data_IF_419532566228
#
_entry.id   IF_419532566228
#
_cell.length_a   1.000
_cell.length_b   1.000
_cell.length_c   1.000
_cell.angle_alpha   90.00
_cell.angle_beta   90.00
_cell.angle_gamma   90.00
#
_symmetry.space_group_name_H-M   'P 1'
#
loop_
_entity.id
_entity.type
_entity.pdbx_description
1 polymer ?
#
# COMPACT_ATOMS: atom_id res chain seq x y z
N UNK A 1 5.13 -5.75 5.81
CA UNK A 1 5.29 -5.50 7.73
C UNK A 1 3.91 -5.56 8.81
N UNK A 2 3.38 -6.53 9.56
CA UNK A 2 1.73 -6.66 9.55
C UNK A 2 2.24 -5.07 10.73
N UNK A 3 1.46 -3.97 10.17
CA UNK A 3 1.25 -2.85 10.68
C UNK A 3 -0.25 -2.89 11.41
N UNK A 4 -0.79 -2.10 12.36
CA UNK A 4 -1.85 -2.14 12.26
C UNK A 4 -2.97 -1.95 11.86
N UNK A 5 -4.19 -3.02 11.50
CA UNK A 5 -5.28 -2.21 10.86
C UNK A 5 -5.61 -1.00 10.53
N UNK A 6 -5.97 0.00 11.95
CA UNK A 6 -6.30 1.08 12.27
C UNK A 6 -5.60 1.86 11.59
N UNK A 7 -4.17 1.77 11.82
CA UNK A 7 -2.90 2.60 10.45
C UNK A 7 -3.46 2.62 9.06
N UNK A 8 -3.29 1.21 8.68
CA UNK A 8 -3.67 1.01 7.44
C UNK A 8 -4.61 1.58 6.76
N UNK A 9 -5.85 1.45 7.06
CA UNK A 9 -7.12 2.06 7.27
C UNK A 9 -7.15 3.59 7.09
N UNK A 10 -6.30 4.28 8.15
CA UNK A 10 -6.21 5.90 8.08
C UNK A 10 -5.34 5.64 7.10
N UNK A 11 -4.49 5.41 6.48
CA UNK A 11 -3.74 6.12 5.34
C UNK A 11 -4.66 5.87 4.44
N UNK A 12 -5.37 4.89 3.89
CA UNK A 12 -6.48 4.56 3.02
C UNK A 12 -7.29 5.40 2.91
N UNK A 13 -7.75 6.19 3.94
CA UNK A 13 -8.82 6.86 4.02
C UNK A 13 -8.11 8.30 4.02
N UNK A 14 -7.36 8.61 4.46
CA UNK A 14 -5.84 9.64 3.96
C UNK A 14 -5.86 9.99 2.59
N UNK A 15 -5.54 9.35 1.96
CA UNK A 15 -5.03 8.69 0.57
C UNK A 15 -6.62 9.53 -0.04
N UNK A 16 -7.61 8.69 0.29
CA UNK A 16 -9.08 9.34 -0.65
C UNK A 16 -9.31 10.45 -0.32
N UNK A 17 -9.50 11.48 1.28
CA UNK A 17 -9.26 12.29 1.32
C UNK A 17 -8.75 13.77 0.44
N UNK A 18 -7.40 13.24 0.65
CA UNK A 18 -6.69 14.21 -0.26
C UNK A 18 -6.96 14.06 -1.63
N UNK A 19 -7.18 13.20 -2.30
CA UNK A 19 -7.31 12.84 -4.01
C UNK A 19 -9.25 13.39 -3.86
N UNK A 20 -9.98 13.70 -3.44
CA UNK A 20 -11.23 14.02 -3.09
C UNK A 20 -11.15 15.48 -2.78
N UNK A 21 -9.93 16.61 -2.55
CA UNK A 21 -10.08 17.23 -1.65
C UNK A 21 -9.71 18.58 -2.69
N UNK A 22 -11.42 19.44 -2.30
CA UNK A 22 -11.26 20.79 -3.14
C UNK A 22 -10.61 21.70 -3.45
N UNK A 23 -9.62 21.94 -1.99
CA UNK A 23 -8.93 23.02 -2.41
C UNK A 23 -6.98 22.71 -2.21
N UNK A 24 -6.40 23.46 -2.65
CA UNK A 24 -5.22 22.90 -2.01
C UNK A 24 -4.62 22.12 -0.61
N UNK A 25 -4.03 21.42 -0.40
CA UNK A 25 -3.71 20.63 0.85
C UNK A 25 -1.91 21.74 1.34
N UNK A 26 -1.82 22.22 0.77
CA UNK A 26 -0.69 23.40 1.21
C UNK A 26 -1.52 24.26 1.95
N UNK A 27 -2.35 24.85 1.84
CA UNK A 27 -3.56 26.06 2.19
C UNK A 27 -3.81 25.79 3.36
N UNK A 28 -4.66 24.36 3.57
CA UNK A 28 -5.08 23.96 4.51
C UNK A 28 -3.83 23.42 5.47
N UNK A 29 -2.61 22.88 5.73
CA UNK A 29 -1.37 23.00 6.17
C UNK A 29 -1.01 24.45 6.98
N UNK A 30 -0.90 25.17 6.13
CA UNK A 30 -0.54 26.54 6.51
C UNK A 30 -1.29 27.17 7.79
N UNK A 31 -2.79 26.47 7.74
CA UNK A 31 -3.98 27.43 9.00
C UNK A 31 -3.50 26.45 9.73
N UNK A 32 -3.19 25.58 10.21
CA UNK A 32 -2.63 24.25 11.08
C UNK A 32 -4.28 23.69 11.19
N UNK A 33 -5.08 23.55 10.31
CA UNK A 33 -6.21 22.79 9.99
C UNK A 33 -6.52 21.50 9.49
N UNK A 34 -5.27 20.82 9.00
CA UNK A 34 -5.41 19.49 8.73
C UNK A 34 -6.27 18.49 9.82
N UNK A 35 -5.87 18.80 11.08
CA UNK A 35 -6.75 17.66 11.97
C UNK A 35 -8.11 18.21 12.01
N UNK A 36 -8.31 19.21 11.14
CA UNK A 36 -9.97 19.72 11.32
C UNK A 36 -10.86 18.44 9.88
N UNK A 37 -9.49 17.96 9.56
CA UNK A 37 -10.23 17.06 8.04
C UNK A 37 -10.85 15.68 8.94
N UNK A 38 -12.06 15.08 8.60
CA UNK A 38 -12.90 14.37 9.58
C UNK A 38 -11.88 13.14 8.24
N UNK A 39 -11.46 12.26 9.36
CA UNK A 39 -10.14 10.99 9.17
C UNK A 39 -8.63 11.70 9.18
N UNK A 40 -8.58 12.83 8.97
CA UNK A 40 -7.00 13.13 9.50
C UNK A 40 -6.57 13.08 10.53
N UNK A 41 -5.82 12.28 10.94
CA UNK A 41 -6.01 12.15 12.74
C UNK A 41 -3.87 13.06 12.94
N UNK A 42 -3.47 13.27 13.76
CA UNK A 42 -2.04 14.23 14.03
C UNK A 42 -0.74 12.91 13.47
N UNK A 43 -1.17 11.54 13.53
CA UNK A 43 0.17 10.93 13.07
C UNK A 43 -0.19 11.13 11.22
N UNK A 44 -1.09 11.03 10.93
CA UNK A 44 -1.30 11.40 9.11
C UNK A 44 -0.88 12.78 8.93
N UNK A 45 -1.66 13.93 9.61
CA UNK A 45 -1.10 15.40 9.40
C UNK A 45 0.13 15.24 9.65
N UNK A 46 1.04 15.10 10.27
CA UNK A 46 2.46 15.31 10.54
C UNK A 46 3.46 14.56 9.72
N UNK A 47 2.65 13.55 9.09
CA UNK A 47 3.34 12.81 7.44
C UNK A 47 2.87 13.73 6.29
N UNK A 48 1.56 14.16 6.37
CA UNK A 48 1.20 15.43 5.13
C UNK A 48 2.40 16.75 5.41
N UNK A 49 2.27 17.53 6.35
CA UNK A 49 3.22 18.40 6.48
C UNK A 49 4.86 18.35 6.13
N UNK A 50 5.57 16.29 7.05
CA UNK A 50 6.65 16.28 6.65
C UNK A 50 7.09 16.45 4.70
N UNK A 51 5.82 15.74 3.97
CA UNK A 51 5.57 15.56 2.83
C UNK A 51 6.07 16.82 2.11
N UNK A 52 5.48 17.83 2.96
CA UNK A 52 4.81 19.42 2.12
C UNK A 52 6.64 20.04 2.07
N UNK A 53 7.24 20.27 3.59
CA UNK A 53 8.57 20.44 3.64
C UNK A 53 9.60 19.93 3.34
N UNK A 54 9.55 18.46 3.36
CA UNK A 54 11.25 17.77 2.82
C UNK A 54 11.15 17.41 1.15
N UNK A 55 9.60 17.33 0.79
CA UNK A 55 9.09 16.63 -0.64
C UNK A 55 9.21 14.86 -0.36
N UNK A 56 9.17 14.54 1.33
CA UNK A 56 9.43 12.68 1.58
C UNK A 56 8.70 12.84 2.36
N UNK A 57 8.53 11.43 2.34
CA UNK A 57 7.96 10.60 4.16
C UNK A 57 9.05 9.65 4.57
N UNK A 58 10.01 10.23 5.58
CA UNK A 58 10.47 9.52 6.24
C UNK A 58 10.31 7.95 6.39
N UNK A 59 8.95 7.51 6.89
CA UNK A 59 8.54 6.21 6.75
C UNK A 59 8.45 5.46 5.81
N UNK A 60 8.05 6.12 5.01
CA UNK A 60 7.56 5.73 3.84
C UNK A 60 9.37 5.16 3.22
N UNK A 61 9.74 5.97 3.02
CA UNK A 61 10.73 5.80 2.40
C UNK A 61 11.98 4.55 3.25
N UNK A 62 12.07 4.47 4.11
CA UNK A 62 12.12 3.00 5.18
C UNK A 62 11.09 1.95 5.03
N UNK A 63 10.10 2.04 4.59
CA UNK A 63 9.14 0.70 4.14
C UNK A 63 9.55 0.34 2.70
N UNK A 64 9.75 1.29 2.14
CA UNK A 64 9.67 0.92 0.85
C UNK A 64 11.46 0.36 0.62
N UNK A 65 12.35 0.42 1.32
CA UNK A 65 14.09 0.23 1.17
C UNK A 65 13.43 -1.54 1.53
N UNK A 66 12.71 -1.93 2.25
CA UNK A 66 12.59 -3.17 2.34
C UNK A 66 11.69 -4.02 1.28
N UNK A 67 10.95 -3.32 1.01
CA UNK A 67 10.19 -4.25 -0.06
C UNK A 67 10.90 -4.01 -2.18
N UNK A 68 11.38 -4.85 -2.95
CA UNK A 68 11.46 -4.73 -3.95
C UNK A 68 10.29 -3.94 -4.94
N UNK A 69 10.68 -2.54 -5.75
CA UNK A 69 9.70 -2.34 -6.80
C UNK A 69 9.41 -3.41 -7.74
N UNK A 70 9.62 -4.72 -7.72
CA UNK A 70 9.12 -5.41 -8.69
C UNK A 70 8.02 -6.28 -7.79
N UNK A 71 8.07 -6.50 -6.47
CA UNK A 71 7.22 -6.62 -5.75
C UNK A 71 6.01 -6.05 -5.48
N UNK A 72 5.96 -4.34 -5.83
CA UNK A 72 5.11 -3.74 -5.53
C UNK A 72 4.78 -3.55 -6.78
N UNK A 73 5.16 -3.78 -7.83
CA UNK A 73 4.88 -4.06 -9.29
C UNK A 73 3.16 -5.34 -9.55
N UNK A 74 3.76 -6.37 -8.39
CA UNK A 74 2.38 -7.00 -8.21
C UNK A 74 1.25 -6.73 -8.04
N UNK A 75 1.42 -5.48 -6.96
CA UNK A 75 0.14 -4.99 -6.62
C UNK A 75 -1.09 -4.53 -7.64
N UNK A 76 -0.12 -3.86 -8.99
CA UNK A 76 -1.10 -3.44 -9.92
C UNK A 76 -1.73 -4.49 -10.80
N UNK A 77 -1.57 -5.41 -10.77
CA UNK A 77 -2.42 -6.36 -10.95
C UNK A 77 -4.14 -6.98 -10.45
N UNK A 78 -4.87 -6.98 -10.93
CA UNK A 78 -6.03 -6.94 -10.74
C UNK A 78 -6.22 -8.43 -9.88
N UNK A 79 -7.23 -8.33 -8.75
CA UNK A 79 -6.87 -9.55 -7.75
C UNK A 79 -5.93 -10.10 -6.93
N UNK A 80 -5.04 -9.56 -7.52
CA UNK A 80 -3.85 -9.07 -6.50
C UNK A 80 -3.51 -8.14 -5.40
N UNK A 81 -4.25 -8.37 -4.24
CA UNK A 81 -4.30 -7.05 -3.30
C UNK A 81 -3.02 -7.51 -2.26
N UNK A 82 -2.96 -6.73 -1.50
CA UNK A 82 -1.17 -6.69 -0.69
C UNK A 82 -1.01 -7.87 0.32
N UNK A 83 -2.21 -8.22 0.87
CA UNK A 83 -2.12 -9.65 1.22
C UNK A 83 -1.70 -10.76 0.67
N UNK A 84 -2.26 -10.87 -0.53
CA UNK A 84 -1.98 -12.40 -1.49
C UNK A 84 -0.86 -12.31 -2.17
N UNK A 85 -0.07 -11.53 -2.63
CA UNK A 85 0.93 -10.69 -2.68
C UNK A 85 2.65 -11.16 -1.07
N UNK A 86 2.06 -10.23 -0.13
CA UNK A 86 2.48 -10.72 0.84
C UNK A 86 2.93 -12.51 1.24
N UNK A 87 1.52 -13.14 0.86
CA UNK A 87 1.67 -14.22 1.49
C UNK A 87 2.43 -15.40 0.39
N UNK A 88 2.64 -14.71 -1.38
CA UNK A 88 3.31 -15.63 -2.06
C UNK A 88 4.20 -14.95 -1.77
N UNK A 89 5.26 -14.20 -1.65
CA UNK A 89 6.56 -13.88 -0.91
C UNK A 89 7.01 -14.90 0.28
N UNK A 90 6.22 -15.02 1.21
CA UNK A 90 6.26 -15.48 2.25
C UNK A 90 6.05 -17.07 1.94
N UNK A 91 5.45 -17.40 1.13
CA UNK A 91 5.76 -19.33 0.65
C UNK A 91 6.58 -19.26 -0.08
N UNK A 92 6.77 -19.12 -1.11
CA UNK A 92 7.37 -19.22 -2.60
C UNK A 92 8.21 -18.42 -2.76
N UNK A 93 8.40 -17.33 -2.18
CA UNK A 93 9.85 -16.14 -2.45
C UNK A 93 9.64 -15.69 -3.74
N UNK A 94 8.50 -15.34 -4.71
CA UNK A 94 8.59 -14.75 -5.74
C UNK A 94 8.58 -12.68 -5.17
N UNK A 95 9.32 -12.77 -6.34
CA UNK A 95 9.96 -11.05 -6.04
C UNK A 95 9.44 -10.45 -7.28
N UNK A 96 9.06 -10.65 -8.37
CA UNK A 96 8.74 -10.51 -9.64
C UNK A 96 7.77 -11.14 -10.41
N UNK A 97 7.33 -10.87 -11.66
CA UNK A 97 6.29 -11.43 -12.49
C UNK A 97 6.64 -12.93 -13.18
N UNK A 98 8.01 -12.87 -13.11
CA UNK A 98 8.16 -13.87 -14.04
C UNK A 98 7.96 -15.63 -12.45
N UNK A 99 8.72 -14.75 -11.38
CA UNK A 99 8.38 -15.79 -10.41
C UNK A 99 7.00 -16.15 -9.86
N UNK A 100 6.48 -15.25 -10.07
CA UNK A 100 4.79 -15.43 -10.03
C UNK A 100 4.54 -16.50 -10.93
N UNK A 101 4.59 -16.48 -12.31
CA UNK A 101 3.89 -16.83 -13.49
C UNK A 101 4.65 -18.81 -13.53
N UNK A 102 5.86 -18.43 -12.59
CA UNK A 102 6.58 -20.26 -12.86
C UNK A 102 5.62 -21.16 -11.53
N UNK A 103 5.79 -19.85 -10.91
CA UNK A 103 4.28 -20.32 -9.50
C UNK A 103 2.93 -20.84 -10.00
N UNK A 104 2.11 -19.98 -10.70
CA UNK A 104 1.39 -20.68 -11.23
C UNK A 104 1.20 -21.77 -12.38
N UNK A 105 2.18 -21.47 -13.05
CA UNK A 105 2.31 -23.19 -14.04
C UNK A 105 2.45 -24.19 -13.56
N UNK A 106 3.10 -24.25 -12.49
CA UNK A 106 3.83 -25.03 -11.27
C UNK A 106 2.19 -25.56 -10.34
N UNK A 107 1.11 -25.02 -10.56
CA UNK A 107 -0.47 -25.25 -10.03
C UNK A 107 0.12 -25.11 -8.49
N UNK A 108 1.33 -24.79 -7.65
CA UNK A 108 1.75 -24.77 -6.16
C UNK A 108 0.22 -23.49 -5.43
N UNK A 109 -0.09 -22.47 -6.41
CA UNK A 109 -0.93 -21.71 -6.05
C UNK A 109 -1.81 -21.71 -5.40
N UNK A 110 -2.74 -23.11 -6.14
CA UNK A 110 -3.52 -23.72 -5.64
C UNK A 110 -4.64 -23.87 -4.77
N UNK A 111 -3.37 -24.20 -3.34
CA UNK A 111 -3.32 -24.99 -2.12
C UNK A 111 -3.08 -23.46 -1.41
N UNK A 112 -3.11 -22.66 -1.65
CA UNK A 112 -2.99 -21.81 -1.37
C UNK A 112 -4.25 -20.36 -0.75
N UNK A 113 -4.75 -20.46 0.81
CA UNK A 113 -6.09 -19.66 1.40
C UNK A 113 -6.06 -18.49 0.61
N UNK A 114 -7.27 -18.33 -0.12
CA UNK A 114 -8.07 -17.33 -0.87
C UNK A 114 -7.15 -17.36 -2.53
N UNK A 115 -6.47 -18.68 -2.93
CA UNK A 115 -6.13 -18.18 -4.71
C UNK A 115 -6.77 -19.38 -5.20
N UNK A 116 -8.34 -19.00 -5.27
CA UNK A 116 -9.31 -19.93 -5.96
C UNK A 116 -9.38 -19.71 -7.55
N UNK A 117 -9.43 -21.00 -8.58
CA UNK A 117 -9.53 -20.99 -9.75
C UNK A 117 -9.96 -19.46 -10.32
N UNK A 118 -10.89 -18.83 -10.03
CA UNK A 118 -11.17 -17.60 -10.46
C UNK A 118 -10.10 -16.29 -10.50
N UNK A 119 -9.43 -16.56 -9.60
CA UNK A 119 -8.17 -15.84 -9.56
C UNK A 119 -6.89 -15.95 -10.13
N UNK A 120 -7.04 -17.34 -10.57
CA UNK A 120 -5.56 -17.68 -11.28
C UNK A 120 -5.74 -17.65 -12.74
N UNK A 121 -7.48 -17.83 -13.48
CA UNK A 121 -7.55 -17.26 -14.61
C UNK A 121 -6.91 -16.31 -15.09
N UNK A 122 -7.43 -14.79 -13.91
CA UNK A 122 -7.63 -13.46 -13.85
C UNK A 122 -6.01 -13.36 -14.15
#
# INVERSE_FOLDING_TARGET
KDDNPFKINAYIKAARILNDLPTDIEEIAQSCELQKIPGIGKGTAEKIIEYLETGRITKFEQLRQDISNELIALLGIPSLGPKTVALLHKEFKINNLEDLKQVVADGRITHLPGMGEKKIEN
#
